data_IF_382464072616
#
_entry.id   IF_382464072616
#
_cell.length_a   1.000
_cell.length_b   1.000
_cell.length_c   1.000
_cell.angle_alpha   90.00
_cell.angle_beta   90.00
_cell.angle_gamma   90.00
#
_symmetry.space_group_name_H-M   'P 1'
#
loop_
_entity.id
_entity.type
_entity.pdbx_description
1 polymer ?
#
# COMPACT_ATOMS: atom_id res chain seq x y z
N UNK A 1 -30.77 -10.21 -22.07
CA UNK A 1 -30.73 -8.92 -21.43
C UNK A 1 -30.40 -7.71 -22.90
N UNK A 2 -31.43 -7.00 -22.44
CA UNK A 2 -31.56 -5.78 -23.65
C UNK A 2 -30.79 -4.90 -23.18
N UNK A 3 -29.51 -4.90 -22.64
CA UNK A 3 -28.63 -3.57 -22.78
C UNK A 3 -28.65 -2.79 -23.38
N UNK A 4 -28.54 -1.42 -23.01
CA UNK A 4 -28.20 -0.39 -24.00
C UNK A 4 -26.85 0.02 -24.16
N UNK A 5 -26.09 0.04 -24.60
CA UNK A 5 -24.72 -0.07 -24.49
C UNK A 5 -24.30 1.48 -25.10
N UNK A 6 -23.57 2.17 -24.33
CA UNK A 6 -23.71 3.84 -24.32
C UNK A 6 -21.73 3.52 -24.16
N UNK A 7 -21.01 3.72 -25.00
CA UNK A 7 -19.77 4.07 -24.67
C UNK A 7 -19.02 5.05 -25.24
N UNK A 8 -20.00 6.36 -25.77
CA UNK A 8 -19.84 7.60 -26.19
C UNK A 8 -20.01 8.65 -24.59
N UNK A 9 -20.40 7.68 -23.87
CA UNK A 9 -20.86 8.36 -22.07
C UNK A 9 -19.61 8.58 -21.90
N UNK A 10 -18.43 8.54 -22.18
CA UNK A 10 -17.04 8.67 -20.96
C UNK A 10 -16.62 10.59 -21.93
N UNK A 11 -17.46 10.85 -22.96
CA UNK A 11 -17.33 12.25 -23.39
C UNK A 11 -18.27 12.85 -23.30
N UNK A 12 -19.36 12.60 -22.50
CA UNK A 12 -20.77 13.66 -22.07
C UNK A 12 -20.27 14.37 -21.04
N UNK A 13 -20.92 15.44 -20.63
CA UNK A 13 -20.40 16.74 -19.55
C UNK A 13 -20.93 15.80 -18.30
N UNK A 14 -20.06 15.91 -17.18
CA UNK A 14 -20.32 14.89 -15.80
C UNK A 14 -20.62 16.19 -14.88
N UNK A 15 -21.55 15.47 -13.90
CA UNK A 15 -22.64 16.12 -13.29
C UNK A 15 -21.85 17.16 -12.04
N UNK A 16 -20.59 17.48 -12.07
CA UNK A 16 -19.89 18.69 -11.36
C UNK A 16 -20.04 19.49 -12.06
N UNK A 17 -20.21 19.55 -13.32
CA UNK A 17 -19.87 20.98 -14.42
C UNK A 17 -18.72 21.19 -14.60
N UNK A 18 -17.90 20.33 -14.76
CA UNK A 18 -16.35 20.31 -14.53
C UNK A 18 -15.75 18.66 -15.57
N UNK A 19 -15.72 19.47 -17.27
CA UNK A 19 -15.21 18.26 -17.94
C UNK A 19 -16.66 17.39 -18.03
N UNK A 20 -15.86 16.15 -18.33
CA UNK A 20 -16.31 14.37 -19.06
C UNK A 20 -16.41 13.61 -17.60
N UNK A 21 -17.61 12.60 -18.07
CA UNK A 21 -16.88 11.12 -17.49
C UNK A 21 -15.63 10.68 -16.96
N UNK A 22 -15.09 10.50 -18.62
CA UNK A 22 -13.95 10.28 -18.61
C UNK A 22 -12.61 11.37 -17.44
N UNK A 23 -12.87 12.50 -17.59
CA UNK A 23 -12.40 13.65 -16.39
C UNK A 23 -12.21 13.04 -15.24
N UNK A 24 -13.41 12.72 -14.95
CA UNK A 24 -13.76 12.45 -13.74
C UNK A 24 -13.41 10.92 -12.89
N UNK A 25 -13.37 9.68 -13.82
CA UNK A 25 -12.35 9.08 -13.60
C UNK A 25 -11.03 8.80 -13.87
N UNK A 26 -10.29 9.96 -14.60
CA UNK A 26 -9.63 10.56 -14.24
C UNK A 26 -9.17 11.42 -13.00
N UNK A 27 -9.87 11.73 -12.28
CA UNK A 27 -9.46 12.43 -11.19
C UNK A 27 -9.75 11.53 -10.00
N UNK A 28 -10.42 10.38 -10.39
CA UNK A 28 -10.42 9.67 -9.28
C UNK A 28 -9.17 8.48 -9.58
N UNK A 29 -8.75 8.21 -10.84
CA UNK A 29 -7.11 7.43 -10.73
C UNK A 29 -6.29 8.55 -10.38
N UNK A 30 -6.04 9.19 -10.52
CA UNK A 30 -4.96 10.64 -9.59
C UNK A 30 -5.13 10.24 -8.43
N UNK A 31 -6.66 10.37 -7.35
CA UNK A 31 -6.17 9.93 -6.11
C UNK A 31 -5.87 8.62 -5.78
N UNK A 32 -6.44 7.77 -6.79
CA UNK A 32 -5.85 6.08 -6.22
C UNK A 32 -4.42 6.05 -6.30
N UNK A 33 -3.81 6.71 -7.29
CA UNK A 33 -2.48 6.71 -7.35
C UNK A 33 -1.34 7.66 -6.00
N UNK A 34 -2.09 8.92 -5.42
CA UNK A 34 -1.46 9.51 -4.77
C UNK A 34 -1.76 8.40 -3.09
N UNK A 35 -2.69 8.07 -2.91
CA UNK A 35 -3.00 7.49 -1.81
C UNK A 35 -2.38 6.40 -1.69
N UNK A 36 -2.08 5.15 -2.99
CA UNK A 36 -1.47 4.35 -2.68
C UNK A 36 0.14 4.63 -2.57
N UNK A 37 0.59 5.68 -3.58
CA UNK A 37 1.78 6.24 -3.19
C UNK A 37 2.41 6.35 -2.24
N UNK A 38 1.57 7.02 -1.22
CA UNK A 38 1.81 7.67 0.47
C UNK A 38 1.73 6.77 1.30
N UNK A 39 0.76 5.74 0.76
CA UNK A 39 0.71 4.43 1.73
C UNK A 39 1.97 3.32 1.38
N UNK A 40 2.43 3.32 0.37
CA UNK A 40 3.85 2.65 0.14
C UNK A 40 4.33 3.11 1.13
N UNK A 41 4.95 4.45 0.67
CA UNK A 41 5.95 4.83 1.70
C UNK A 41 5.50 4.67 3.07
N UNK A 42 4.68 4.69 3.91
CA UNK A 42 4.17 4.53 4.89
C UNK A 42 4.53 2.86 5.69
N UNK A 43 4.15 2.29 4.27
CA UNK A 43 4.37 0.68 4.29
C UNK A 43 5.63 0.08 4.51
N UNK A 44 6.68 1.16 3.58
CA UNK A 44 8.14 0.67 3.65
C UNK A 44 8.91 1.37 5.26
N UNK A 45 8.66 2.69 5.36
CA UNK A 45 8.90 3.63 6.46
C UNK A 45 8.93 1.93 7.69
N UNK A 46 7.60 1.90 8.01
CA UNK A 46 7.08 1.53 9.35
C UNK A 46 7.48 -0.21 9.13
N UNK A 47 7.59 -0.33 8.05
CA UNK A 47 7.29 -1.91 7.46
C UNK A 47 8.88 -2.34 7.87
N UNK A 48 9.84 -1.88 7.59
CA UNK A 48 11.27 -1.81 7.81
C UNK A 48 11.80 -1.87 9.26
N UNK A 49 11.17 -0.73 9.84
CA UNK A 49 11.61 -0.50 11.27
C UNK A 49 10.78 -2.07 11.97
N UNK A 50 9.82 -2.37 11.86
CA UNK A 50 8.91 -3.40 12.31
C UNK A 50 10.07 -4.93 11.27
N UNK A 51 10.13 -5.17 10.57
CA UNK A 51 11.14 -6.10 9.72
C UNK A 51 12.23 -6.23 10.16
N UNK A 52 13.03 -5.19 11.08
CA UNK A 52 14.51 -5.27 11.84
C UNK A 52 13.87 -5.65 13.08
N UNK A 53 13.10 -5.08 13.73
CA UNK A 53 13.05 -5.29 14.65
C UNK A 53 12.61 -6.96 15.43
N UNK A 54 11.71 -7.75 14.40
CA UNK A 54 11.58 -9.29 14.42
C UNK A 54 12.68 -10.31 13.94
N UNK A 55 13.65 -9.66 13.46
CA UNK A 55 14.98 -10.05 13.06
C UNK A 55 15.98 -9.98 13.99
N UNK A 56 15.98 -9.21 15.20
CA UNK A 56 17.07 -8.78 15.82
C UNK A 56 17.16 -10.15 17.14
N UNK A 57 17.97 -10.14 17.72
CA UNK A 57 18.41 -11.33 18.47
C UNK A 57 17.94 -10.96 20.00
N UNK A 58 16.73 -9.82 20.19
CA UNK A 58 16.75 -9.24 21.27
C UNK A 58 15.42 -9.37 21.41
N UNK A 59 14.60 -10.70 22.44
CA UNK A 59 13.42 -11.11 22.61
C UNK A 59 12.18 -10.43 23.02
N UNK A 60 12.49 -9.32 23.96
CA UNK A 60 11.50 -8.18 23.60
C UNK A 60 11.03 -7.62 22.35
N UNK A 61 12.63 -6.57 21.43
CA UNK A 61 12.47 -5.97 20.02
C UNK A 61 11.55 -6.95 19.52
N UNK A 62 11.32 -8.43 19.04
CA UNK A 62 11.16 -9.47 18.68
C UNK A 62 9.98 -9.32 18.87
N UNK A 63 9.41 -9.44 20.05
CA UNK A 63 7.60 -9.80 20.30
C UNK A 63 7.40 -8.94 20.29
N UNK A 64 7.74 -7.39 20.61
CA UNK A 64 7.04 -6.31 19.74
C UNK A 64 6.62 -5.97 18.48
N UNK A 65 7.93 -6.35 17.40
CA UNK A 65 7.26 -6.87 15.94
C UNK A 65 6.50 -7.79 15.87
N UNK A 66 6.78 -8.84 16.83
CA UNK A 66 5.22 -9.89 16.66
C UNK A 66 4.12 -9.35 16.62
N UNK A 67 4.06 -9.14 17.88
CA UNK A 67 2.57 -8.13 18.46
C UNK A 67 1.83 -7.14 17.30
N UNK A 68 2.92 -6.37 16.87
CA UNK A 68 2.48 -5.38 15.79
C UNK A 68 1.79 -6.29 14.60
N UNK A 69 2.95 -6.87 14.07
CA UNK A 69 2.45 -7.75 12.90
C UNK A 69 1.06 -8.79 13.27
N UNK A 70 1.00 -9.12 14.59
CA UNK A 70 -0.40 -9.99 14.63
C UNK A 70 -1.57 -9.44 14.50
N UNK A 71 -1.39 -7.78 15.04
CA UNK A 71 -2.78 -7.27 15.59
C UNK A 71 -2.79 -6.72 14.07
N UNK A 72 -1.96 -6.32 12.96
CA UNK A 72 -2.42 -5.83 12.12
C UNK A 72 -2.94 -6.68 10.54
N UNK A 73 -2.09 -7.68 10.87
CA UNK A 73 -2.71 -9.04 10.35
C UNK A 73 -4.04 -9.86 10.18
N UNK A 74 -4.03 -9.39 11.11
CA UNK A 74 -5.60 -10.89 12.16
C UNK A 74 -6.77 -9.58 12.04
N UNK A 75 -6.59 -8.37 11.52
CA UNK A 75 -7.75 -7.56 11.49
C UNK A 75 -8.04 -6.67 10.13
N UNK A 76 -9.54 -7.31 9.26
CA UNK A 76 -9.48 -6.43 8.04
C UNK A 76 -8.99 -4.96 8.02
N UNK A 77 -8.95 -4.95 6.65
CA UNK A 77 -8.41 -3.42 6.68
C UNK A 77 -9.65 -2.56 6.55
N UNK A 78 -10.93 -2.94 6.34
CA UNK A 78 -11.93 -2.41 6.55
C UNK A 78 -12.23 -1.70 8.03
N UNK A 79 -12.44 -2.92 8.69
CA UNK A 79 -12.54 -2.87 9.99
C UNK A 79 -11.38 -1.63 10.33
N UNK A 80 -10.64 -1.35 10.37
CA UNK A 80 -8.80 -0.75 10.67
C UNK A 80 -9.26 0.84 9.77
N UNK A 81 -10.01 1.11 8.54
CA UNK A 81 -9.97 1.90 8.34
C UNK A 81 -11.78 2.94 9.10
N UNK A 82 -12.47 1.78 9.33
CA UNK A 82 -13.37 2.62 10.45
C UNK A 82 -13.45 3.17 11.54
N UNK A 83 -12.54 2.00 12.29
CA UNK A 83 -12.05 2.11 13.67
C UNK A 83 -10.60 3.65 13.88
N UNK A 84 -10.58 4.28 12.73
CA UNK A 84 -9.46 5.08 12.39
C UNK A 84 -10.08 6.52 12.42
N UNK A 85 -11.48 6.12 11.50
CA UNK A 85 -12.16 6.97 10.94
C UNK A 85 -13.15 7.71 11.69
N UNK A 86 -13.48 6.97 12.27
CA UNK A 86 -15.25 6.81 13.01
C UNK A 86 -14.86 7.24 14.93
N UNK A 87 -14.04 5.82 15.13
CA UNK A 87 -13.81 5.91 16.89
C UNK A 87 -12.63 6.25 17.67
N UNK A 88 -11.77 6.50 16.92
CA UNK A 88 -10.47 6.93 17.04
C UNK A 88 -10.89 8.60 17.52
N UNK A 89 -11.21 9.52 16.78
CA UNK A 89 -11.60 10.80 17.33
C UNK A 89 -12.38 10.96 18.27
N UNK A 90 -13.21 9.85 18.68
CA UNK A 90 -14.31 9.91 19.89
C UNK A 90 -13.38 9.69 20.96
N UNK A 91 -12.74 8.35 20.81
CA UNK A 91 -11.73 8.04 22.24
C UNK A 91 -11.01 9.32 22.44
N UNK A 92 -10.01 10.20 21.62
CA UNK A 92 -9.08 11.14 22.14
C UNK A 92 -9.80 12.41 22.58
N UNK A 93 -9.09 13.23 23.23
CA UNK A 93 -9.36 13.82 24.45
C UNK A 93 -10.09 14.96 23.06
N UNK A 94 -11.25 15.89 23.96
CA UNK A 94 -11.96 16.52 22.76
C UNK A 94 -11.13 17.62 21.70
N UNK A 95 -10.00 18.06 22.16
CA UNK A 95 -9.12 18.70 21.17
C UNK A 95 -8.51 18.32 20.15
N UNK A 96 -7.75 17.13 20.52
CA UNK A 96 -7.61 15.99 19.46
C UNK A 96 -8.40 15.39 18.83
N UNK A 97 -9.58 15.03 19.23
CA UNK A 97 -10.87 14.52 18.46
C UNK A 97 -11.44 15.22 17.52
N UNK A 98 -11.95 16.59 18.05
CA UNK A 98 -11.58 17.65 17.29
C UNK A 98 -11.22 18.22 15.88
N UNK A 99 -9.73 18.26 16.43
CA UNK A 99 -8.84 18.55 15.36
C UNK A 99 -8.49 17.34 14.41
N UNK A 100 -8.64 16.35 14.62
CA UNK A 100 -8.93 15.70 13.47
C UNK A 100 -9.71 15.17 12.44
N UNK A 101 -11.13 15.20 13.23
CA UNK A 101 -12.57 15.59 12.49
C UNK A 101 -12.04 16.58 11.37
N UNK A 102 -11.64 17.93 11.90
CA UNK A 102 -11.58 19.49 11.33
C UNK A 102 -10.42 19.10 9.77
N UNK A 103 -9.59 18.11 9.89
CA UNK A 103 -8.77 18.08 9.27
C UNK A 103 -9.24 18.10 7.48
N UNK A 104 -8.85 18.72 6.79
CA UNK A 104 -8.96 18.74 5.18
C UNK A 104 -8.54 17.56 4.29
N UNK A 105 -9.65 17.08 3.75
CA UNK A 105 -9.47 15.78 2.99
C UNK A 105 -9.22 14.87 4.09
N UNK A 106 -9.92 14.83 4.83
CA UNK A 106 -9.33 13.74 6.18
C UNK A 106 -9.59 12.40 5.62
N UNK A 107 -10.71 11.81 4.91
CA UNK A 107 -10.76 10.17 4.20
C UNK A 107 -9.19 10.39 3.30
N UNK A 108 -8.27 11.28 2.46
CA UNK A 108 -7.58 10.63 2.22
C UNK A 108 -6.68 10.66 3.20
N UNK A 109 -6.36 10.93 4.08
CA UNK A 109 -5.42 11.01 5.16
C UNK A 109 -5.35 9.39 5.92
N UNK A 110 -6.68 9.32 6.02
CA UNK A 110 -6.72 8.02 7.12
C UNK A 110 -7.06 6.45 6.66
N UNK A 111 -7.25 6.97 5.14
CA UNK A 111 -7.27 5.82 3.96
C UNK A 111 -5.54 5.76 3.60
N UNK A 112 -4.76 6.73 3.30
CA UNK A 112 -3.18 6.79 3.28
C UNK A 112 -2.51 6.27 4.15
N UNK A 113 -2.44 6.41 5.52
CA UNK A 113 -2.14 5.60 7.00
C UNK A 113 -2.50 4.42 7.14
N UNK A 114 -3.83 4.46 7.22
CA UNK A 114 -4.83 3.20 7.33
C UNK A 114 -4.29 1.56 6.49
N UNK A 115 -3.66 2.18 5.22
CA UNK A 115 -3.42 1.24 4.11
C UNK A 115 -2.22 0.67 4.14
N UNK A 116 -1.36 2.11 4.53
CA UNK A 116 0.05 2.01 4.91
C UNK A 116 0.50 1.15 6.11
N UNK A 117 0.06 1.53 7.29
CA UNK A 117 0.43 0.94 8.43
C UNK A 117 -0.07 -0.47 8.11
N UNK A 118 -1.67 -1.19 7.71
CA UNK A 118 -1.77 -2.74 7.22
C UNK A 118 -0.96 -2.97 6.46
N UNK A 119 -0.29 -2.58 5.27
CA UNK A 119 0.18 -3.01 4.54
C UNK A 119 1.94 -3.00 4.96
N UNK A 120 2.39 -2.45 5.73
CA UNK A 120 3.58 -2.01 6.70
C UNK A 120 3.77 -3.67 7.16
N UNK A 121 2.73 -4.37 7.77
CA UNK A 121 2.92 -5.54 8.63
C UNK A 121 3.34 -6.88 8.06
N UNK A 122 3.03 -6.53 6.22
CA UNK A 122 3.31 -7.68 5.16
C UNK A 122 5.16 -7.22 4.88
N UNK A 123 5.16 -5.74 4.42
CA UNK A 123 6.76 -5.58 4.18
C UNK A 123 7.51 -6.09 5.59
N UNK A 124 6.93 -6.04 6.50
CA UNK A 124 8.05 -6.36 7.78
C UNK A 124 8.20 -7.61 8.04
N UNK A 125 7.03 -8.99 7.44
CA UNK A 125 7.14 -9.81 7.25
C UNK A 125 8.04 -10.34 5.87
N UNK A 126 8.10 -9.95 4.83
CA UNK A 126 9.05 -10.10 4.10
C UNK A 126 10.58 -9.90 3.96
N UNK A 127 10.55 -8.71 4.83
CA UNK A 127 12.00 -7.79 5.54
C UNK A 127 12.72 -9.33 6.58
N UNK A 128 11.72 -9.09 7.25
CA UNK A 128 12.52 -10.55 8.22
C UNK A 128 12.82 -12.17 7.55
N UNK A 129 11.42 -12.49 6.56
CA UNK A 129 12.10 -13.33 6.29
C UNK A 129 13.42 -12.93 5.15
N UNK A 130 13.47 -12.30 4.35
CA UNK A 130 14.70 -11.92 3.68
C UNK A 130 16.01 -11.66 4.36
N UNK A 131 15.99 -11.37 5.58
CA UNK A 131 16.97 -11.18 6.43
C UNK A 131 17.08 -12.66 6.82
N UNK A 132 16.42 -13.47 7.49
CA UNK A 132 16.38 -14.79 7.51
C UNK A 132 17.03 -15.78 6.75
N UNK A 133 17.36 -15.42 5.29
CA UNK A 133 17.38 -16.37 3.95
C UNK A 133 18.54 -15.93 3.63
N UNK A 134 19.43 -14.88 4.41
CA UNK A 134 20.99 -14.84 4.50
C UNK A 134 21.58 -15.98 5.20
N UNK A 135 22.84 -16.37 4.26
CA UNK A 135 23.91 -17.37 5.40
C UNK A 135 24.23 -16.91 6.45
N UNK A 136 24.28 -17.63 7.85
CA UNK A 136 24.49 -17.06 8.98
C UNK A 136 26.17 -16.37 9.18
N UNK A 137 26.74 -17.02 8.27
CA UNK A 137 28.16 -16.82 7.91
C UNK A 137 27.95 -14.87 7.67
N UNK A 138 27.22 -14.40 6.85
CA UNK A 138 27.33 -12.84 6.94
C UNK A 138 27.10 -11.91 7.96
N UNK A 139 26.42 -12.76 9.06
CA UNK A 139 26.18 -11.98 10.27
C UNK A 139 27.35 -12.16 11.45
N UNK A 140 28.43 -13.41 11.26
CA UNK A 140 28.99 -13.63 12.17
C UNK A 140 30.13 -12.43 11.78
N UNK A 141 30.75 -12.55 10.10
CA UNK A 141 31.64 -11.87 9.46
C UNK A 141 31.23 -10.20 9.82
N UNK A 142 30.70 -9.77 9.67
CA UNK A 142 29.92 -8.47 10.04
C UNK A 142 30.63 -8.03 11.93
N UNK A 143 30.17 -9.32 12.59
CA UNK A 143 30.74 -8.81 13.73
C UNK A 143 32.34 -9.64 13.97
N UNK A 144 32.93 -10.17 13.73
CA UNK A 144 34.20 -10.51 13.07
C UNK A 144 34.64 -9.39 12.63
N UNK A 145 34.13 -8.51 11.82
CA UNK A 145 35.33 -6.88 10.93
C UNK A 145 34.78 -6.02 12.44
N UNK A 146 34.22 -6.68 13.95
CA UNK A 146 34.02 -5.34 14.68
C UNK A 146 33.08 -4.06 14.58
N UNK A 147 32.04 -4.68 13.65
CA UNK A 147 30.99 -3.64 13.02
C UNK A 147 30.00 -4.04 14.44
N UNK A 148 29.16 -2.96 15.00
CA UNK A 148 28.10 -2.93 15.65
C UNK A 148 26.88 -3.22 15.08
N UNK A 149 25.87 -3.80 16.00
CA UNK A 149 24.72 -4.65 15.50
C UNK A 149 24.11 -3.31 14.42
N UNK A 150 23.88 -2.48 14.87
CA UNK A 150 23.56 -1.46 13.94
C UNK A 150 24.31 -1.37 12.17
N UNK A 151 25.38 -0.95 12.56
CA UNK A 151 26.30 -1.18 11.42
C UNK A 151 25.91 -2.50 10.27
N UNK A 152 26.11 -3.59 11.14
CA UNK A 152 25.69 -5.07 10.69
C UNK A 152 24.23 -4.98 9.75
N UNK A 153 23.55 -4.38 10.55
CA UNK A 153 22.54 -4.17 9.39
C UNK A 153 22.54 -3.31 8.44
N UNK A 154 23.16 -2.19 8.85
CA UNK A 154 23.20 -0.72 7.86
C UNK A 154 23.71 -1.49 6.36
N UNK A 155 24.97 -1.82 6.93
CA UNK A 155 26.10 -2.25 5.71
C UNK A 155 25.80 -3.17 5.02
N UNK A 156 25.29 -4.39 5.65
CA UNK A 156 25.78 -5.82 5.43
C UNK A 156 24.01 -6.41 4.78
N UNK A 157 23.04 -6.57 6.15
CA UNK A 157 21.90 -7.49 5.95
C UNK A 157 20.94 -6.61 5.17
N UNK A 158 20.67 -5.41 5.57
CA UNK A 158 19.77 -4.61 4.93
C UNK A 158 19.96 -4.15 3.60
N UNK A 159 20.88 -3.87 2.66
CA UNK A 159 21.14 -3.55 1.42
C UNK A 159 21.21 -4.79 0.75
N UNK A 160 21.39 -5.76 1.43
CA UNK A 160 21.22 -7.63 0.89
C UNK A 160 19.60 -8.00 0.63
N UNK A 161 19.19 -8.22 2.17
CA UNK A 161 17.95 -8.55 2.09
C UNK A 161 16.80 -7.62 1.18
N UNK A 162 16.88 -6.54 1.10
CA UNK A 162 15.83 -5.46 0.61
C UNK A 162 16.30 -6.61 -1.33
N UNK A 163 17.49 -6.54 -1.96
CA UNK A 163 17.37 -6.97 -3.09
C UNK A 163 16.69 -8.54 -3.36
N UNK A 164 16.29 -8.94 -2.75
CA UNK A 164 15.84 -10.37 -2.60
C UNK A 164 14.47 -10.85 -2.37
N UNK A 165 14.26 -9.60 -1.19
CA UNK A 165 12.73 -9.05 -1.15
C UNK A 165 12.02 -8.46 -2.19
N UNK A 166 12.64 -7.91 -3.23
CA UNK A 166 11.93 -7.30 -4.47
C UNK A 166 10.88 -8.11 -5.07
N UNK A 167 11.23 -9.27 -5.58
CA UNK A 167 9.98 -9.36 -6.50
C UNK A 167 8.38 -9.71 -5.22
N UNK A 168 9.01 -9.86 -4.20
CA UNK A 168 7.43 -10.27 -3.48
C UNK A 168 7.29 -8.86 -3.03
N UNK A 169 7.73 -7.50 -2.54
CA UNK A 169 7.18 -6.28 -2.69
C UNK A 169 6.57 -5.54 -3.73
N UNK A 170 6.85 -6.18 -4.95
CA UNK A 170 6.41 -5.90 -6.30
C UNK A 170 4.76 -6.28 -5.86
N UNK A 171 4.30 -7.67 -5.47
CA UNK A 171 2.94 -7.75 -5.24
C UNK A 171 2.35 -7.37 -4.35
N UNK A 172 3.17 -6.53 -3.21
CA UNK A 172 2.72 -5.96 -1.81
C UNK A 172 2.65 -4.47 -2.24
N UNK A 173 2.75 -3.98 -3.34
CA UNK A 173 2.67 -2.66 -3.60
C UNK A 173 1.31 -2.86 -4.65
N UNK A 174 1.13 -3.78 -5.29
CA UNK A 174 -0.05 -3.82 -6.26
C UNK A 174 -1.37 -4.67 -5.63
N UNK A 175 -0.90 -4.97 -4.12
CA UNK A 175 -2.31 -5.15 -3.02
C UNK A 175 -2.25 -3.59 -2.37
N UNK A 176 -1.36 -3.21 -2.34
CA UNK A 176 -1.75 -1.47 -1.97
C UNK A 176 -2.12 -0.64 -2.41
N UNK A 177 -2.30 -0.97 -3.92
CA UNK A 177 -3.23 0.01 -5.33
C UNK A 177 -4.23 -0.79 -4.91
N UNK A 178 -4.95 -1.48 -4.90
CA UNK A 178 -6.18 -2.57 -4.68
C UNK A 178 -6.82 -2.24 -3.52
N UNK A 179 -6.20 -2.08 -2.48
CA UNK A 179 -6.36 -1.96 -1.18
C UNK A 179 -6.91 -0.58 -0.67
N UNK A 180 -6.46 0.37 -1.68
CA UNK A 180 -7.17 2.05 -1.66
C UNK A 180 -9.00 2.26 -2.00
N UNK A 181 -9.24 0.87 -2.79
CA UNK A 181 -10.73 0.89 -3.36
C UNK A 181 -11.59 0.65 -2.41
N UNK A 182 -11.14 0.15 -1.14
CA UNK A 182 -11.53 0.17 0.50
C UNK A 182 -11.97 1.49 0.88
N UNK A 183 -11.57 2.53 0.75
CA UNK A 183 -11.35 3.73 1.17
C UNK A 183 -12.72 4.56 0.97
N UNK A 184 -13.54 3.90 -0.64
CA UNK A 184 -14.54 4.85 -0.64
C UNK A 184 -15.87 4.41 0.83
N UNK A 185 -15.50 3.28 1.71
CA UNK A 185 -16.35 3.11 2.94
C UNK A 185 -16.25 4.57 3.61
N UNK A 186 -15.28 5.12 3.87
CA UNK A 186 -14.97 6.29 4.31
C UNK A 186 -15.15 7.68 3.84
N UNK A 187 -16.00 7.41 2.46
CA UNK A 187 -15.83 8.60 1.68
C UNK A 187 -14.77 9.19 0.64
N UNK A 188 -13.70 8.06 0.73
CA UNK A 188 -12.54 8.62 -0.27
C UNK A 188 -13.03 8.22 -1.66
N UNK A 189 -13.43 9.01 -2.53
CA UNK A 189 -13.84 9.24 -4.50
C UNK A 189 -12.85 8.62 -4.86
N UNK A 190 -12.33 8.11 -5.02
CA UNK A 190 -10.94 7.24 -5.81
C UNK A 190 -11.63 6.78 -7.19
N UNK A 191 -11.10 6.08 -7.63
CA UNK A 191 -11.18 5.82 -9.07
C UNK A 191 -12.38 4.56 -9.02
N UNK A 192 -12.89 3.73 -7.78
CA UNK A 192 -13.81 2.92 -7.58
C UNK A 192 -14.59 3.56 -7.46
N UNK A 193 -14.67 4.51 -6.43
CA UNK A 193 -15.61 5.90 -5.93
C UNK A 193 -16.07 6.41 -7.49
N UNK A 194 -15.52 6.59 -8.48
CA UNK A 194 -15.60 7.92 -9.32
C UNK A 194 -16.34 6.71 -10.20
N UNK A 195 -16.67 5.87 -10.14
CA UNK A 195 -17.07 4.46 -11.36
C UNK A 195 -17.97 4.24 -11.05
N UNK A 196 -18.40 4.38 -9.20
CA UNK A 196 -19.87 4.23 -8.97
C UNK A 196 -20.53 5.39 -8.97
N UNK A 197 -19.77 6.84 -8.88
CA UNK A 197 -20.53 7.72 -9.19
C UNK A 197 -21.17 7.65 -10.75
N UNK A 198 -20.37 7.27 -11.30
CA UNK A 198 -20.61 7.58 -12.76
C UNK A 198 -21.64 6.54 -13.55
N UNK A 199 -22.04 5.52 -12.72
CA UNK A 199 -23.20 4.78 -12.98
C UNK A 199 -24.35 4.83 -12.04
N UNK A 200 -24.08 5.68 -10.88
CA UNK A 200 -25.39 6.24 -10.16
C UNK A 200 -26.12 7.51 -10.77
N UNK A 201 -25.15 8.28 -11.97
CA UNK A 201 -25.50 9.33 -12.45
C UNK A 201 -26.33 8.79 -14.19
N UNK A 202 -25.09 7.95 -14.61
CA UNK A 202 -25.69 7.44 -16.29
C UNK A 202 -26.47 6.85 -16.02
N UNK A 203 -26.13 5.43 -15.10
CA UNK A 203 -27.05 4.34 -15.48
C UNK A 203 -26.23 3.13 -16.05
N UNK A 204 -24.81 3.42 -16.73
CA UNK A 204 -24.41 2.88 -17.29
C UNK A 204 -22.82 2.04 -16.50
N UNK A 205 -23.99 1.00 -15.83
CA UNK A 205 -23.13 0.27 -15.03
C UNK A 205 -21.92 -0.56 -15.69
N UNK A 206 -22.24 -1.23 -16.95
CA UNK A 206 -20.80 -2.16 -17.35
C UNK A 206 -19.39 -1.51 -17.83
N UNK A 207 -19.87 -0.04 -18.88
CA UNK A 207 -19.44 1.37 -19.27
C UNK A 207 -17.90 1.64 -17.97
N UNK A 208 -19.16 2.23 -16.88
CA UNK A 208 -18.34 2.41 -15.35
C UNK A 208 -17.20 1.62 -15.11
N UNK A 209 -17.60 0.35 -14.69
CA UNK A 209 -16.65 -0.21 -14.24
C UNK A 209 -16.02 -1.44 -15.58
N UNK A 210 -15.74 -1.16 -16.41
CA UNK A 210 -14.92 -1.67 -17.18
C UNK A 210 -13.98 -0.79 -17.54
N UNK A 211 -14.64 0.21 -17.61
CA UNK A 211 -13.21 1.78 -17.71
C UNK A 211 -12.40 1.33 -16.91
N UNK A 212 -13.16 2.02 -15.05
CA UNK A 212 -12.21 1.11 -14.02
C UNK A 212 -11.09 -0.13 -14.05
N UNK A 213 -11.58 -1.17 -14.33
CA UNK A 213 -11.20 -2.14 -14.76
C UNK A 213 -9.95 -2.07 -15.61
N UNK A 214 -9.94 -1.40 -16.58
CA UNK A 214 -8.95 -0.91 -17.58
C UNK A 214 -7.77 -0.23 -17.05
N UNK A 215 -8.72 0.70 -16.52
CA UNK A 215 -7.17 1.86 -15.42
C UNK A 215 -7.00 1.61 -15.21
N UNK A 216 -7.27 0.45 -13.92
CA UNK A 216 -6.76 -0.52 -12.78
C UNK A 216 -5.54 -1.38 -13.44
N UNK A 217 -5.39 -2.23 -14.31
CA UNK A 217 -4.80 -3.37 -14.99
C UNK A 217 -4.13 -2.36 -15.91
N UNK A 218 -4.31 -0.83 -16.48
CA UNK A 218 -2.99 0.04 -16.89
C UNK A 218 -2.35 0.31 -15.67
N UNK A 219 -2.58 0.96 -14.44
CA UNK A 219 -1.54 1.19 -13.37
C UNK A 219 -0.56 0.34 -12.92
N UNK A 220 -1.45 -1.17 -13.12
CA UNK A 220 -0.52 -2.22 -12.64
C UNK A 220 0.03 -2.93 -13.42
N UNK A 221 0.23 -2.22 -14.66
CA UNK A 221 1.12 -2.90 -15.58
C UNK A 221 2.17 -1.91 -15.68
N UNK A 222 1.80 -0.39 -15.58
CA UNK A 222 3.21 0.44 -14.95
C UNK A 222 4.04 -0.25 -13.94
N UNK A 223 3.13 -0.60 -13.17
CA UNK A 223 4.34 -1.09 -11.73
C UNK A 223 4.83 -2.15 -12.06
N UNK A 224 4.21 -2.91 -12.64
CA UNK A 224 4.96 -4.50 -12.83
C UNK A 224 6.01 -4.16 -13.48
N UNK A 225 5.84 -3.78 -15.01
CA UNK A 225 7.08 -3.36 -15.85
C UNK A 225 8.03 -2.02 -15.49
N UNK A 226 7.91 -0.88 -14.36
CA UNK A 226 8.58 -0.80 -13.73
C UNK A 226 9.38 -1.26 -12.51
N UNK A 227 8.71 -1.92 -11.73
CA UNK A 227 9.75 -3.44 -10.82
C UNK A 227 10.60 -4.15 -11.35
N UNK A 228 9.85 -4.49 -12.33
CA UNK A 228 10.82 -5.74 -13.93
C UNK A 228 11.98 -4.64 -14.02
N UNK A 229 11.99 -3.38 -13.95
CA UNK A 229 13.35 -3.18 -14.65
C UNK A 229 14.06 -2.48 -13.65
N UNK A 230 13.31 -2.49 -12.18
CA UNK A 230 14.35 -2.07 -10.86
C UNK A 230 14.72 -3.65 -10.05
N UNK A 231 13.85 -4.74 -10.50
CA UNK A 231 14.09 -6.40 -10.24
C UNK A 231 15.46 -6.45 -11.26
N UNK A 232 15.25 -6.31 -12.51
CA UNK A 232 16.88 -6.49 -13.57
C UNK A 232 17.94 -5.56 -12.99
N UNK A 233 18.08 -4.42 -12.41
CA UNK A 233 18.98 -3.81 -12.20
C UNK A 233 19.49 -3.97 -10.71
N UNK A 234 19.02 -4.53 -9.58
CA UNK A 234 19.39 -4.70 -8.67
C UNK A 234 19.57 -6.69 -8.20
N UNK A 235 19.07 -7.46 -9.37
CA UNK A 235 19.90 -8.65 -9.47
C UNK A 235 21.16 -9.09 -8.82
N UNK A 236 21.47 -9.75 -7.50
CA UNK A 236 22.42 -10.26 -7.41
C UNK A 236 22.71 -11.73 -8.20
N UNK A 237 23.48 -11.73 -8.71
CA UNK A 237 24.10 -13.15 -9.37
C UNK A 237 24.36 -14.17 -8.41
N UNK A 238 23.35 -15.23 -7.86
CA UNK A 238 23.91 -16.77 -7.43
C UNK A 238 22.87 -16.47 -5.65
N UNK A 239 22.01 -15.51 -5.96
CA UNK A 239 21.18 -15.35 -4.77
C UNK A 239 19.86 -15.77 -5.07
N UNK A 240 19.53 -15.74 -5.83
CA UNK A 240 18.18 -15.45 -6.85
C UNK A 240 18.75 -17.29 -7.85
N UNK A 241 18.50 -18.43 -6.80
CA UNK A 241 18.61 -19.81 -7.29
C UNK A 241 17.49 -19.84 -7.40
N UNK A 242 16.99 -19.84 -8.94
CA UNK A 242 15.33 -19.89 -9.35
C UNK A 242 15.42 -19.40 -10.80
N UNK A 243 16.22 -20.70 -11.48
CA UNK A 243 15.37 -21.27 -12.71
C UNK A 243 16.30 -22.25 -12.90
#
# INVERSE_FOLDING_TARGET
MNYNWNWHIFFEPNPTGAGTYLDMLVAGLLLTIKTALLAWVIALIFGTIIGILRSLPSRTASWIGFGYVEFFRNMPLLVQLFLWFFVLPELLPRGAGLWLKQIPNAPFWTAAIGVGLFMSARVAVQLAAGIASLPRGQKNAATALGLTTAQGYRYVLLPIAFRIILPPLTSEFLNTIKNTSVAITIGLIELTGQARAMQEFSFQVFEAFTAATVMYLAINIVVVTGMRFLERSLAIPGYITGK
#
